data_IF_836871902011
#
_entry.id   IF_836871902011
#
_cell.length_a   1.000
_cell.length_b   1.000
_cell.length_c   1.000
_cell.angle_alpha   90.00
_cell.angle_beta   90.00
_cell.angle_gamma   90.00
#
_symmetry.space_group_name_H-M   'P 1'
#
loop_
_entity.id
_entity.type
_entity.pdbx_description
1 polymer ?
#
# COMPACT_ATOMS: atom_id res chain seq x y z
N UNK A 1 83.60 -5.64 -18.85
CA UNK A 1 82.55 -5.03 -18.86
C UNK A 1 81.78 -4.47 -20.23
N UNK A 2 81.02 -5.21 -20.91
CA UNK A 2 80.50 -5.01 -22.01
C UNK A 2 79.02 -4.26 -21.38
N UNK A 3 78.73 -3.42 -22.20
CA UNK A 3 77.48 -2.51 -22.39
C UNK A 3 75.53 -3.59 -22.43
N UNK A 4 75.23 -3.08 -21.94
CA UNK A 4 73.55 -3.67 -21.89
C UNK A 4 73.15 -3.60 -22.74
N UNK A 5 72.06 -3.92 -23.94
CA UNK A 5 71.41 -3.52 -24.57
C UNK A 5 69.92 -4.03 -23.76
N UNK A 6 69.24 -2.65 -23.97
CA UNK A 6 67.82 -2.47 -23.23
C UNK A 6 67.16 -3.23 -24.43
N UNK A 7 66.06 -4.25 -23.82
CA UNK A 7 65.03 -4.30 -25.19
C UNK A 7 63.93 -3.06 -25.28
N UNK A 8 63.47 -2.86 -26.19
CA UNK A 8 62.78 -1.47 -26.24
C UNK A 8 61.74 -1.88 -26.19
N UNK A 9 60.61 -0.61 -25.38
CA UNK A 9 59.24 -0.79 -24.67
C UNK A 9 58.86 -0.86 -26.28
N UNK A 10 57.97 -1.67 -26.63
CA UNK A 10 56.55 -1.87 -27.41
C UNK A 10 55.64 -0.96 -26.94
N UNK A 11 55.60 0.26 -27.05
CA UNK A 11 54.76 1.09 -26.65
C UNK A 11 53.64 1.37 -27.72
N UNK A 12 53.18 0.52 -28.15
CA UNK A 12 52.28 0.64 -29.54
C UNK A 12 50.98 -0.36 -29.18
N UNK A 13 50.16 0.41 -27.83
CA UNK A 13 48.72 0.19 -28.12
C UNK A 13 48.24 0.95 -29.46
N UNK A 14 48.25 0.75 -29.96
CA UNK A 14 47.63 1.22 -31.29
C UNK A 14 46.24 1.54 -30.70
N UNK A 15 45.58 2.17 -30.87
CA UNK A 15 44.38 2.90 -30.77
C UNK A 15 43.25 1.91 -31.45
N UNK A 16 42.50 0.93 -30.91
CA UNK A 16 41.88 0.33 -31.49
C UNK A 16 40.40 0.84 -31.50
N UNK A 17 40.29 1.46 -32.68
CA UNK A 17 38.83 1.86 -32.68
C UNK A 17 37.57 0.87 -33.18
N UNK A 18 37.87 -0.06 -32.14
CA UNK A 18 36.69 -1.19 -31.65
C UNK A 18 35.17 -0.93 -32.76
N UNK A 19 35.58 -1.84 -33.93
CA UNK A 19 33.86 -2.04 -34.52
C UNK A 19 32.84 -2.37 -33.77
N UNK A 20 31.53 -1.97 -34.20
CA UNK A 20 30.33 -2.66 -33.85
C UNK A 20 30.55 -3.90 -33.19
N UNK A 21 31.04 -4.62 -34.33
CA UNK A 21 30.88 -6.11 -34.09
C UNK A 21 31.86 -6.55 -33.16
N UNK A 22 33.27 -5.90 -32.77
CA UNK A 22 34.03 -6.59 -31.74
C UNK A 22 33.15 -5.93 -30.51
N UNK A 23 32.72 -5.04 -30.22
CA UNK A 23 32.05 -4.32 -28.95
C UNK A 23 30.83 -5.77 -28.71
N UNK A 24 30.27 -6.01 -29.58
CA UNK A 24 28.92 -7.29 -29.63
C UNK A 24 29.65 -8.36 -28.93
N UNK A 25 31.01 -9.24 -29.38
CA UNK A 25 31.80 -9.95 -29.21
C UNK A 25 32.06 -9.77 -28.05
N UNK A 26 32.94 -8.94 -27.38
CA UNK A 26 33.59 -8.43 -25.95
C UNK A 26 32.09 -8.61 -24.85
N UNK A 27 31.06 -8.04 -25.53
CA UNK A 27 29.83 -7.81 -24.53
C UNK A 27 29.24 -9.64 -24.10
N UNK A 28 29.13 -10.20 -25.42
CA UNK A 28 28.54 -11.65 -25.04
C UNK A 28 29.64 -12.49 -24.28
N UNK A 29 30.76 -12.33 -24.45
CA UNK A 29 32.07 -13.20 -23.76
C UNK A 29 32.18 -12.73 -22.18
N UNK A 30 31.69 -11.21 -21.93
CA UNK A 30 31.51 -10.76 -20.55
C UNK A 30 30.68 -11.43 -20.11
N UNK A 31 29.07 -11.67 -20.87
CA UNK A 31 28.04 -11.98 -20.42
C UNK A 31 27.90 -13.65 -19.75
N UNK A 32 28.97 -14.32 -20.55
CA UNK A 32 29.10 -15.72 -20.39
C UNK A 32 29.63 -16.38 -19.02
N UNK A 33 31.24 -14.94 -18.99
CA UNK A 33 31.97 -15.29 -18.24
C UNK A 33 31.03 -15.05 -16.62
N UNK A 34 30.59 -13.61 -16.37
CA UNK A 34 29.54 -13.40 -15.58
C UNK A 34 28.37 -14.82 -15.10
N UNK A 35 28.28 -15.38 -16.51
CA UNK A 35 27.35 -16.40 -15.55
C UNK A 35 28.38 -17.92 -15.58
N UNK A 36 29.36 -18.32 -15.43
CA UNK A 36 30.27 -18.92 -14.95
C UNK A 36 30.42 -18.49 -13.54
N UNK A 37 30.92 -17.22 -13.28
CA UNK A 37 31.13 -16.89 -12.05
C UNK A 37 29.89 -17.10 -11.09
N UNK A 38 28.63 -16.83 -11.27
CA UNK A 38 27.40 -17.03 -10.58
C UNK A 38 27.60 -18.31 -10.31
N UNK A 39 27.51 -19.14 -11.32
CA UNK A 39 27.04 -20.52 -11.26
C UNK A 39 28.11 -21.06 -10.49
N UNK A 40 29.02 -20.98 -10.31
CA UNK A 40 30.34 -21.48 -9.22
C UNK A 40 29.76 -21.47 -7.65
N UNK A 41 29.43 -19.89 -7.76
CA UNK A 41 29.05 -19.71 -6.37
C UNK A 41 27.86 -20.16 -5.93
N UNK A 42 26.73 -20.29 -6.82
CA UNK A 42 25.69 -21.35 -6.42
C UNK A 42 26.28 -22.48 -6.10
N UNK A 43 26.65 -23.34 -6.88
CA UNK A 43 27.20 -24.62 -6.15
C UNK A 43 28.17 -24.86 -4.89
N UNK A 44 28.96 -23.25 -4.41
CA UNK A 44 29.60 -23.88 -3.65
C UNK A 44 28.57 -23.81 -2.29
N UNK A 45 27.34 -22.80 -2.75
CA UNK A 45 26.38 -22.81 -1.39
C UNK A 45 25.67 -24.51 -0.89
N UNK A 46 26.08 -25.06 -2.32
CA UNK A 46 25.15 -26.28 -2.29
C UNK A 46 26.36 -27.32 -1.87
N UNK A 47 27.37 -27.34 -1.90
CA UNK A 47 28.69 -27.93 -1.50
C UNK A 47 28.46 -28.20 -0.03
N UNK A 48 28.16 -26.54 0.45
CA UNK A 48 28.37 -26.62 1.98
C UNK A 48 26.66 -26.88 2.42
N UNK A 49 25.64 -26.92 2.23
CA UNK A 49 24.59 -27.31 2.39
C UNK A 49 24.75 -28.95 2.11
N UNK A 50 25.23 -29.78 1.62
CA UNK A 50 25.50 -31.03 1.44
C UNK A 50 26.22 -31.42 2.58
N UNK A 51 27.18 -30.45 3.26
CA UNK A 51 28.11 -30.99 4.06
C UNK A 51 27.34 -30.60 5.71
N UNK A 52 26.49 -30.05 5.47
CA UNK A 52 25.75 -29.85 7.07
C UNK A 52 24.83 -30.77 7.02
N UNK A 53 24.30 -31.86 5.90
CA UNK A 53 23.39 -32.72 5.71
C UNK A 53 23.75 -34.16 5.65
N UNK A 54 24.22 -34.34 7.20
CA UNK A 54 25.07 -35.51 7.41
C UNK A 54 24.76 -37.00 6.98
N UNK A 55 23.14 -37.09 5.97
CA UNK A 55 23.15 -38.41 5.69
C UNK A 55 21.84 -38.15 4.69
N UNK A 56 22.24 -38.21 2.88
CA UNK A 56 21.60 -38.36 2.02
C UNK A 56 22.21 -39.13 0.95
N UNK A 57 22.04 -40.22 0.21
CA UNK A 57 22.49 -40.59 -0.79
C UNK A 57 22.32 -39.93 -2.38
N UNK A 58 23.11 -39.95 -2.82
CA UNK A 58 22.92 -39.63 -4.70
C UNK A 58 21.70 -38.60 -4.85
N UNK A 59 21.58 -37.58 -4.28
CA UNK A 59 20.82 -36.37 -4.95
C UNK A 59 21.63 -36.08 -5.90
N UNK A 60 20.84 -36.18 -6.87
CA UNK A 60 21.54 -34.99 -8.14
C UNK A 60 21.92 -33.32 -7.96
N UNK A 61 22.84 -32.96 -8.41
CA UNK A 61 23.54 -31.91 -8.30
C UNK A 61 22.78 -30.99 -9.24
N UNK A 62 21.91 -31.59 -10.36
CA UNK A 62 20.66 -30.46 -11.37
C UNK A 62 19.62 -30.24 -10.09
N UNK A 63 19.17 -31.47 -9.44
CA UNK A 63 18.03 -31.16 -8.44
C UNK A 63 18.05 -30.17 -7.59
N UNK A 64 19.41 -30.56 -6.82
CA UNK A 64 19.91 -29.38 -5.72
C UNK A 64 20.15 -28.06 -5.98
N UNK A 65 20.63 -27.54 -7.45
CA UNK A 65 20.63 -26.63 -8.06
C UNK A 65 19.98 -26.19 -8.53
N UNK A 66 18.37 -26.93 -9.29
CA UNK A 66 17.15 -26.30 -9.38
C UNK A 66 16.41 -26.24 -8.31
N UNK A 67 16.45 -27.01 -6.99
CA UNK A 67 15.74 -26.71 -5.82
C UNK A 67 16.46 -25.13 -5.15
N UNK A 68 17.52 -25.40 -4.76
CA UNK A 68 18.22 -23.83 -4.73
C UNK A 68 17.76 -22.64 -5.40
N UNK A 69 18.14 -22.40 -6.63
CA UNK A 69 17.71 -21.50 -7.29
C UNK A 69 16.31 -21.22 -7.26
N UNK A 70 15.37 -21.71 -7.42
CA UNK A 70 13.78 -22.13 -7.00
C UNK A 70 13.32 -21.06 -5.88
N UNK A 71 13.83 -21.96 -5.08
CA UNK A 71 13.45 -21.90 -3.46
C UNK A 71 13.73 -20.65 -2.96
N UNK A 72 14.93 -20.21 -3.36
CA UNK A 72 15.50 -18.75 -2.88
C UNK A 72 15.59 -17.72 -4.08
N UNK A 73 14.66 -18.32 -5.31
CA UNK A 73 14.62 -17.22 -6.94
C UNK A 73 16.01 -16.69 -6.95
N UNK A 74 16.82 -17.09 -7.23
CA UNK A 74 18.48 -16.94 -7.61
C UNK A 74 18.69 -16.36 -8.95
N UNK A 75 19.04 -15.54 -9.29
CA UNK A 75 19.03 -14.33 -10.48
C UNK A 75 19.81 -14.52 -11.64
N UNK A 76 19.92 -14.62 -12.71
CA UNK A 76 21.13 -15.41 -13.51
C UNK A 76 22.09 -16.31 -13.14
N UNK A 77 21.00 -17.67 -12.87
CA UNK A 77 21.40 -18.60 -12.64
C UNK A 77 20.87 -19.69 -14.09
N UNK A 78 21.85 -20.15 -15.01
CA UNK A 78 21.27 -21.62 -15.24
C UNK A 78 20.71 -22.67 -14.55
N UNK A 79 19.59 -23.25 -15.20
CA UNK A 79 19.29 -24.38 -14.36
C UNK A 79 18.12 -25.35 -14.95
N UNK A 80 18.07 -26.47 -15.09
CA UNK A 80 17.32 -27.29 -15.60
C UNK A 80 16.05 -27.59 -15.32
N UNK A 81 14.94 -27.09 -14.91
CA UNK A 81 13.36 -27.33 -14.46
C UNK A 81 12.47 -27.90 -15.58
N UNK A 82 11.69 -29.38 -14.86
CA UNK A 82 11.28 -30.12 -16.14
C UNK A 82 11.59 -30.16 -17.67
N UNK A 83 13.28 -30.71 -17.43
CA UNK A 83 13.62 -31.27 -18.34
C UNK A 83 13.93 -29.85 -19.72
N UNK A 84 13.54 -28.25 -18.87
CA UNK A 84 13.88 -27.28 -20.15
C UNK A 84 15.17 -26.67 -19.04
N UNK A 85 15.91 -25.90 -19.81
CA UNK A 85 16.75 -25.02 -19.34
C UNK A 85 16.24 -23.57 -19.24
N UNK A 86 16.55 -23.19 -18.13
CA UNK A 86 15.50 -21.75 -17.68
C UNK A 86 16.42 -20.92 -16.68
N UNK A 87 16.44 -19.82 -16.51
CA UNK A 87 16.87 -18.51 -16.32
C UNK A 87 16.28 -17.84 -15.53
N UNK A 88 16.70 -17.68 -13.97
CA UNK A 88 15.72 -16.68 -13.58
C UNK A 88 15.88 -14.75 -13.74
N UNK A 89 15.44 -14.42 -14.36
CA UNK A 89 15.64 -12.93 -14.56
C UNK A 89 15.37 -11.98 -14.46
N UNK A 90 15.42 -10.71 -13.79
CA UNK A 90 14.69 -9.34 -12.66
C UNK A 90 13.07 -9.31 -13.36
N UNK A 91 12.82 -9.94 -12.07
CA UNK A 91 11.44 -9.57 -11.60
C UNK A 91 10.72 -8.07 -12.29
N UNK A 92 9.25 -8.59 -12.86
CA UNK A 92 8.98 -7.34 -13.90
C UNK A 92 7.55 -6.93 -12.62
N UNK A 93 7.37 -5.45 -12.46
CA UNK A 93 6.60 -5.04 -11.66
C UNK A 93 7.67 -4.59 -10.18
N UNK A 94 8.17 -3.62 -10.42
CA UNK A 94 8.20 -2.87 -9.56
C UNK A 94 7.29 -1.11 -10.25
N UNK A 95 6.67 -0.68 -9.73
CA UNK A 95 6.67 0.63 -9.69
C UNK A 95 7.84 0.59 -8.81
N UNK A 96 9.03 1.16 -8.99
CA UNK A 96 10.04 0.99 -8.38
C UNK A 96 9.90 1.69 -7.35
N UNK A 97 10.05 0.96 -6.08
CA UNK A 97 10.23 2.08 -4.59
C UNK A 97 11.07 3.10 -5.04
N UNK A 98 10.95 4.27 -5.45
CA UNK A 98 11.25 5.23 -6.43
C UNK A 98 11.71 5.99 -5.68
N UNK A 99 13.31 5.39 -4.79
CA UNK A 99 14.19 6.64 -4.51
C UNK A 99 14.27 7.35 -5.94
N UNK A 100 13.27 8.82 -6.19
CA UNK A 100 13.36 9.32 -7.16
C UNK A 100 14.58 9.99 -6.49
N UNK A 101 15.84 10.18 -7.41
CA UNK A 101 17.08 10.10 -7.16
C UNK A 101 17.48 11.96 -7.73
N UNK A 102 15.76 12.56 -7.68
CA UNK A 102 15.58 14.00 -7.56
C UNK A 102 15.15 14.90 -6.38
N UNK A 103 14.88 14.10 -5.50
CA UNK A 103 14.07 14.83 -4.25
C UNK A 103 15.54 14.56 -3.43
N UNK A 104 14.96 16.53 -3.26
CA UNK A 104 16.11 17.53 -2.27
C UNK A 104 15.75 16.98 -0.57
N UNK A 105 16.77 16.24 0.05
CA UNK A 105 17.16 15.88 1.27
C UNK A 105 17.17 17.29 1.87
N UNK A 106 16.17 17.67 2.75
CA UNK A 106 16.02 19.08 4.21
C UNK A 106 16.15 17.86 5.00
N UNK A 107 17.14 18.88 6.34
CA UNK A 107 17.07 18.28 7.57
C UNK A 107 16.46 19.12 8.33
N UNK A 108 15.58 19.07 8.93
CA UNK A 108 15.38 19.96 10.39
C UNK A 108 15.84 20.25 11.59
N UNK A 109 15.54 20.98 12.64
CA UNK A 109 16.65 21.14 13.77
C UNK A 109 16.97 19.77 14.95
N UNK A 110 16.15 18.58 14.71
CA UNK A 110 16.44 17.59 15.11
C UNK A 110 16.60 16.33 14.67
N UNK A 111 17.78 16.78 13.20
CA UNK A 111 18.41 16.01 11.93
C UNK A 111 17.38 15.30 11.18
N UNK A 112 16.04 15.38 11.12
CA UNK A 112 15.08 14.29 10.46
C UNK A 112 15.17 14.76 9.42
N UNK A 113 15.06 13.79 8.19
CA UNK A 113 14.99 13.97 6.92
C UNK A 113 13.87 14.10 6.10
N UNK A 114 13.72 15.05 5.50
CA UNK A 114 12.57 15.48 4.42
C UNK A 114 12.90 15.57 3.45
N UNK A 115 11.91 14.25 2.59
CA UNK A 115 12.57 14.05 0.72
C UNK A 115 11.37 15.33 0.48
N UNK A 116 12.17 16.24 -0.91
CA UNK A 116 10.93 17.36 -1.52
C UNK A 116 11.61 17.31 -2.90
N UNK A 117 10.05 16.98 -3.43
CA UNK A 117 10.14 16.99 -5.06
C UNK A 117 10.52 18.77 -5.55
N UNK A 118 11.51 18.95 -6.12
CA UNK A 118 12.21 20.45 -6.32
C UNK A 118 11.12 20.31 -7.60
N UNK A 119 10.98 20.19 -8.56
CA UNK A 119 9.97 19.81 -10.02
C UNK A 119 8.61 19.45 -10.24
N UNK A 120 7.44 19.09 -8.40
CA UNK A 120 6.89 19.22 -8.82
C UNK A 120 6.18 18.17 -9.56
N UNK A 121 5.40 17.23 -8.95
CA UNK A 121 4.49 15.70 -9.83
C UNK A 121 3.67 16.53 -10.91
N UNK A 122 4.52 15.80 -12.26
CA UNK A 122 3.83 16.08 -13.57
C UNK A 122 3.25 14.43 -13.42
N UNK A 123 1.74 14.68 -14.53
CA UNK A 123 1.46 13.28 -14.74
C UNK A 123 2.00 12.27 -15.22
N UNK A 124 3.08 13.04 -16.16
CA UNK A 124 3.89 11.96 -16.49
C UNK A 124 4.98 11.40 -16.08
N UNK A 125 5.25 11.52 -14.84
CA UNK A 125 6.04 11.08 -14.02
C UNK A 125 5.65 10.17 -13.47
N UNK A 126 4.22 10.54 -12.70
CA UNK A 126 3.12 9.86 -11.90
C UNK A 126 2.96 8.25 -12.76
N UNK A 127 3.23 8.31 -14.46
CA UNK A 127 2.20 6.72 -15.00
C UNK A 127 4.05 6.74 -15.93
N UNK A 128 4.84 6.63 -15.04
CA UNK A 128 6.10 6.28 -15.88
C UNK A 128 6.34 4.76 -15.27
N UNK A 129 6.10 4.14 -16.67
CA UNK A 129 6.23 2.67 -16.69
C UNK A 129 7.71 2.43 -16.72
N UNK A 130 8.18 1.66 -15.78
CA UNK A 130 9.98 0.57 -16.18
C UNK A 130 9.81 0.33 -17.53
N UNK A 131 11.32 0.61 -18.00
CA UNK A 131 12.10 0.18 -18.93
C UNK A 131 11.70 -1.49 -19.53
N UNK A 132 12.03 -1.87 -18.11
CA UNK A 132 11.86 -3.44 -18.42
C UNK A 132 10.36 -3.90 -18.68
N UNK A 133 9.94 -3.08 -17.46
CA UNK A 133 8.00 -3.22 -18.09
C UNK A 133 7.45 -3.32 -18.97
N UNK A 134 8.01 -2.06 -19.99
CA UNK A 134 7.69 -1.86 -21.45
C UNK A 134 8.57 -2.76 -22.36
N UNK A 135 9.81 -3.10 -21.82
CA UNK A 135 9.68 -4.12 -22.95
C UNK A 135 9.23 -5.31 -22.56
N UNK A 136 9.34 -5.57 -21.74
CA UNK A 136 8.12 -7.27 -21.46
C UNK A 136 6.50 -7.05 -21.99
N UNK A 137 5.97 -5.78 -21.72
CA UNK A 137 4.50 -5.53 -22.53
C UNK A 137 4.97 -5.93 -24.05
N UNK A 138 6.01 -5.19 -24.28
CA UNK A 138 6.11 -5.31 -25.86
C UNK A 138 6.14 -6.85 -26.59
N UNK A 139 6.82 -7.73 -25.71
CA UNK A 139 7.21 -9.32 -25.82
C UNK A 139 6.07 -10.04 -25.70
N UNK A 140 5.42 -9.57 -24.45
CA UNK A 140 3.97 -10.55 -24.29
C UNK A 140 3.16 -9.85 -24.83
N UNK A 141 2.83 -8.25 -25.63
CA UNK A 141 1.35 -8.03 -26.13
C UNK A 141 1.07 -8.95 -26.54
N UNK A 142 -0.24 -9.43 -26.60
CA UNK A 142 -0.91 -10.28 -27.59
C UNK A 142 -1.53 -9.67 -28.73
N UNK A 143 -1.28 -10.37 -29.22
CA UNK A 143 -1.21 -10.07 -31.50
C UNK A 143 -2.59 -8.95 -31.91
N UNK A 144 -3.04 -9.00 -30.38
CA UNK A 144 -4.63 -8.02 -30.54
C UNK A 144 -4.58 -6.82 -30.31
N UNK A 145 -3.59 -6.84 -29.03
CA UNK A 145 -3.18 -5.26 -28.55
C UNK A 145 -2.95 -4.47 -29.24
N UNK A 146 -2.11 -4.41 -30.80
CA UNK A 146 -1.87 -3.58 -31.90
C UNK A 146 -3.44 -2.89 -32.04
N UNK A 147 -4.44 -3.30 -32.00
CA UNK A 147 -5.66 -3.26 -32.39
C UNK A 147 -6.60 -2.62 -31.37
N UNK A 148 -5.95 -2.67 -30.01
CA UNK A 148 -6.55 -1.49 -28.91
C UNK A 148 -6.48 -0.16 -29.02
N UNK A 149 -5.60 0.57 -29.46
CA UNK A 149 -5.91 2.12 -29.98
C UNK A 149 -7.04 2.05 -30.66
N UNK A 150 -8.38 1.54 -30.82
CA UNK A 150 -9.16 2.28 -31.50
C UNK A 150 -9.56 3.17 -31.74
N UNK A 151 -10.29 4.17 -33.01
CA UNK A 151 -10.76 5.20 -32.57
C UNK A 151 -11.46 5.20 -32.11
N UNK A 152 -12.42 6.55 -31.14
CA UNK A 152 -13.57 6.07 -30.63
C UNK A 152 -15.11 6.09 -31.98
N UNK A 153 -15.01 6.29 -33.07
CA UNK A 153 -15.57 5.81 -34.51
C UNK A 153 -15.55 4.58 -34.29
N UNK A 154 -14.82 3.80 -33.95
CA UNK A 154 -14.97 2.37 -33.99
C UNK A 154 -15.23 1.43 -33.73
N UNK A 155 -16.06 0.48 -34.07
CA UNK A 155 -17.45 -0.22 -33.44
C UNK A 155 -16.88 -1.41 -31.99
N UNK A 156 -15.91 -1.53 -32.05
CA UNK A 156 -14.83 -2.53 -31.22
C UNK A 156 -14.49 -1.81 -29.77
N UNK A 157 -14.52 -0.07 -29.96
CA UNK A 157 -13.93 0.94 -29.11
C UNK A 157 -14.62 0.80 -27.67
N UNK A 158 -13.95 0.63 -26.59
CA UNK A 158 -14.28 0.03 -25.39
C UNK A 158 -15.24 1.06 -25.06
N UNK A 159 -15.29 2.41 -24.84
CA UNK A 159 -16.60 2.67 -24.67
C UNK A 159 -18.14 2.82 -25.28
N UNK A 160 -18.21 1.46 -26.38
CA UNK A 160 -19.20 0.83 -27.01
C UNK A 160 -19.85 0.04 -26.41
N UNK A 161 -19.00 -1.01 -25.32
CA UNK A 161 -19.17 -2.12 -24.87
C UNK A 161 -20.47 -2.08 -24.20
N UNK A 162 -20.89 -3.16 -23.90
CA UNK A 162 -22.23 -2.89 -22.55
C UNK A 162 -21.58 -2.38 -21.33
N UNK A 163 -22.72 -1.68 -20.87
CA UNK A 163 -22.09 -1.25 -19.30
C UNK A 163 -21.35 -2.37 -18.74
N UNK A 164 -22.15 -3.40 -18.97
CA UNK A 164 -22.31 -5.35 -17.76
C UNK A 164 -20.60 -5.28 -18.13
N UNK A 165 -19.98 -5.20 -19.25
CA UNK A 165 -18.79 -5.80 -19.45
C UNK A 165 -17.79 -4.55 -19.05
N UNK A 166 -17.99 -3.46 -19.31
CA UNK A 166 -16.86 -2.55 -18.70
C UNK A 166 -17.02 -2.35 -16.99
N UNK A 167 -18.12 -2.41 -16.46
CA UNK A 167 -17.94 -2.35 -14.79
C UNK A 167 -17.40 -3.97 -14.77
N UNK A 168 -17.61 -5.18 -15.52
CA UNK A 168 -16.69 -6.51 -15.28
C UNK A 168 -15.08 -5.94 -15.25
N UNK A 169 -14.55 -5.67 -16.17
CA UNK A 169 -13.38 -4.90 -16.78
C UNK A 169 -12.49 -4.28 -15.21
N UNK A 170 -13.46 -3.10 -15.17
CA UNK A 170 -12.85 -2.23 -13.64
C UNK A 170 -13.13 -2.46 -12.67
N UNK A 171 -14.23 -3.62 -12.45
CA UNK A 171 -13.83 -4.02 -11.26
C UNK A 171 -13.06 -5.25 -11.16
N UNK A 172 -12.38 -5.15 -11.52
CA UNK A 172 -11.10 -6.47 -11.66
C UNK A 172 -9.83 -6.08 -11.29
N UNK A 173 -10.15 -4.24 -11.76
CA UNK A 173 -8.94 -3.64 -11.69
C UNK A 173 -9.11 -2.71 -10.14
N UNK A 174 -10.34 -2.18 -10.29
CA UNK A 174 -10.23 -1.21 -8.61
C UNK A 174 -11.41 -1.95 -7.48
N UNK A 175 -11.45 -2.96 -7.70
CA UNK A 175 -11.78 -4.03 -6.67
C UNK A 175 -11.63 -4.77 -5.93
N UNK A 176 -11.33 -4.85 -4.43
CA UNK A 176 -10.81 -6.23 -4.09
C UNK A 176 -11.86 -7.19 -3.41
N UNK A 177 -11.96 -8.42 -3.38
CA UNK A 177 -12.87 -8.93 -2.79
C UNK A 177 -12.13 -9.30 -1.30
N UNK A 178 -13.22 -9.55 -0.43
CA UNK A 178 -12.93 -10.41 0.89
C UNK A 178 -12.16 -9.43 1.78
N UNK A 179 -11.27 -8.00 1.57
CA UNK A 179 -10.50 -7.72 2.29
C UNK A 179 -10.61 -5.97 2.17
N UNK A 180 -10.20 -5.63 3.29
CA UNK A 180 -10.45 -4.20 3.78
C UNK A 180 -9.44 -3.33 3.11
N UNK A 181 -9.50 -2.52 2.22
CA UNK A 181 -8.37 -1.00 2.04
C UNK A 181 -8.18 -0.38 2.91
N UNK A 182 -6.90 -0.31 3.49
CA UNK A 182 -5.87 0.98 4.45
C UNK A 182 -5.42 2.22 3.54
N UNK A 183 -6.52 2.91 3.47
CA UNK A 183 -5.71 3.88 2.42
C UNK A 183 -4.52 4.83 3.11
N UNK A 184 -3.05 4.74 2.68
CA UNK A 184 -2.16 5.54 2.95
C UNK A 184 -1.99 5.90 2.13
N UNK A 185 -2.25 7.35 3.05
CA UNK A 185 -2.14 8.99 2.39
C UNK A 185 -1.00 9.57 2.81
N UNK A 186 0.33 9.47 1.44
CA UNK A 186 1.27 10.22 1.68
C UNK A 186 1.39 11.86 1.92
N UNK A 187 1.10 12.10 3.16
CA UNK A 187 1.45 13.30 3.43
C UNK A 187 2.61 14.01 3.88
N UNK A 188 2.99 13.52 4.79
CA UNK A 188 4.25 13.29 5.14
C UNK A 188 5.68 13.40 4.21
N UNK A 189 6.26 14.19 4.00
CA UNK A 189 7.74 14.04 3.10
C UNK A 189 9.22 13.28 3.88
N UNK A 190 8.28 13.32 5.31
CA UNK A 190 9.54 12.95 6.11
C UNK A 190 10.15 11.45 6.10
N UNK A 191 11.35 11.06 5.69
CA UNK A 191 11.73 9.94 4.82
C UNK A 191 11.48 8.44 5.93
N UNK A 192 11.47 8.48 7.09
CA UNK A 192 10.77 7.79 7.55
C UNK A 192 9.49 7.04 7.78
N UNK A 193 8.83 7.95 7.42
CA UNK A 193 7.31 7.41 6.78
C UNK A 193 6.58 8.24 5.95
N UNK A 194 7.87 8.41 4.73
CA UNK A 194 7.22 8.89 3.59
C UNK A 194 7.41 7.29 2.55
N UNK A 195 6.35 6.91 2.70
CA UNK A 195 6.02 5.94 0.94
C UNK A 195 6.14 6.65 0.05
N UNK A 196 6.98 6.42 -0.85
CA UNK A 196 7.31 7.27 -1.76
C UNK A 196 6.96 6.59 -2.89
N UNK A 197 5.72 5.65 -2.82
CA UNK A 197 4.30 6.21 -3.75
C UNK A 197 3.07 5.66 -2.95
N UNK A 198 2.00 6.52 -3.08
CA UNK A 198 0.83 6.59 -2.39
C UNK A 198 -0.08 5.29 -2.80
N UNK A 199 0.37 3.93 -2.40
CA UNK A 199 -0.20 3.04 -2.96
C UNK A 199 -0.57 2.22 -1.32
N UNK A 200 -2.03 1.65 -1.42
CA UNK A 200 -2.70 1.28 -0.51
C UNK A 200 -2.38 0.07 -0.43
N UNK A 201 -2.08 -0.19 1.31
CA UNK A 201 -1.63 -1.32 1.58
C UNK A 201 -3.18 -2.45 2.25
N UNK A 202 -3.48 -3.73 1.53
CA UNK A 202 -4.31 -4.59 2.03
C UNK A 202 -3.89 -5.17 3.13
N UNK A 203 -4.78 -5.85 4.09
CA UNK A 203 -4.20 -5.99 5.56
C UNK A 203 -4.00 -7.53 5.64
N UNK A 204 -3.83 -8.26 4.39
CA UNK A 204 -2.66 -9.61 4.18
C UNK A 204 -1.09 -9.49 3.95
N UNK A 205 -0.90 -9.84 5.21
CA UNK A 205 0.65 -10.25 5.18
C UNK A 205 1.55 -9.95 3.58
N UNK A 206 2.07 -8.84 4.50
CA UNK A 206 3.21 -8.36 4.27
C UNK A 206 3.83 -7.56 2.81
N UNK A 207 2.95 -8.24 1.72
CA UNK A 207 3.45 -7.76 0.03
C UNK A 207 2.06 -7.34 -0.41
N UNK A 208 2.15 -5.99 -0.65
CA UNK A 208 1.05 -5.09 -1.00
C UNK A 208 1.08 -5.72 -3.12
N UNK A 209 1.27 -6.95 -3.58
CA UNK A 209 1.29 -7.15 -4.57
C UNK A 209 1.08 -8.72 -4.77
N UNK A 210 0.14 -9.01 -5.82
CA UNK A 210 0.16 -10.43 -6.17
C UNK A 210 1.63 -10.71 -7.27
N UNK A 211 2.12 -11.86 -6.57
CA UNK A 211 3.09 -12.41 -7.70
C UNK A 211 2.88 -13.41 -7.97
N UNK A 212 3.41 -13.61 -9.32
CA UNK A 212 2.78 -14.40 -10.69
C UNK A 212 4.25 -15.00 -11.11
N UNK A 213 4.06 -16.09 -11.35
CA UNK A 213 5.50 -16.46 -12.41
C UNK A 213 5.04 -16.64 -13.39
N UNK A 214 6.05 -15.95 -14.64
CA UNK A 214 5.74 -16.06 -15.69
C UNK A 214 7.04 -16.75 -16.44
N UNK A 215 6.86 -17.33 -17.40
CA UNK A 215 8.12 -18.11 -18.58
C UNK A 215 7.97 -17.21 -19.68
N UNK A 216 8.67 -17.13 -20.46
CA UNK A 216 9.11 -16.68 -21.48
C UNK A 216 9.91 -17.12 -22.70
N UNK A 217 9.55 -17.61 -23.42
CA UNK A 217 10.97 -18.73 -24.35
C UNK A 217 11.54 -17.57 -25.21
N UNK A 218 13.01 -17.42 -24.34
CA UNK A 218 13.87 -16.28 -25.09
C UNK A 218 14.76 -17.37 -25.56
N UNK A 219 15.04 -16.09 -26.89
CA UNK A 219 16.83 -16.96 -27.39
C UNK A 219 17.77 -16.00 -26.89
N UNK A 220 19.28 -16.64 -26.80
CA UNK A 220 19.79 -15.55 -26.04
C UNK A 220 21.43 -16.24 -26.08
N UNK A 221 22.30 -15.85 -25.99
CA UNK A 221 24.13 -15.84 -25.96
C UNK A 221 24.28 -17.07 -25.66
N UNK A 222 23.60 -18.03 -24.39
CA UNK A 222 23.45 -19.15 -23.64
C UNK A 222 22.76 -20.17 -24.79
N UNK A 223 22.00 -19.84 -25.67
CA UNK A 223 20.86 -20.60 -26.90
C UNK A 223 19.25 -20.19 -26.47
N UNK A 224 18.86 -21.10 -26.55
CA UNK A 224 16.78 -21.21 -26.00
C UNK A 224 16.81 -21.53 -24.97
N UNK A 225 16.57 -20.09 -23.61
CA UNK A 225 16.14 -20.77 -22.42
C UNK A 225 14.69 -19.95 -22.26
N UNK A 226 14.38 -20.82 -20.93
CA UNK A 226 12.51 -20.11 -20.62
C UNK A 226 13.41 -19.09 -19.91
N UNK A 227 12.97 -17.82 -19.78
CA UNK A 227 12.95 -16.76 -19.28
C UNK A 227 12.45 -16.80 -18.00
N UNK A 228 12.32 -17.42 -16.49
CA UNK A 228 11.53 -17.03 -15.41
C UNK A 228 11.83 -16.01 -14.90
N UNK A 229 10.33 -15.26 -14.67
CA UNK A 229 10.30 -13.98 -13.68
C UNK A 229 8.63 -14.17 -12.91
N UNK A 230 9.69 -13.27 -11.60
CA UNK A 230 8.21 -12.99 -11.20
C UNK A 230 7.79 -11.42 -11.55
N UNK A 231 6.21 -11.45 -11.56
CA UNK A 231 5.46 -10.36 -12.09
C UNK A 231 4.50 -10.16 -10.65
N UNK A 232 4.76 -8.54 -10.23
CA UNK A 232 4.54 -7.96 -9.14
C UNK A 232 3.29 -7.29 -9.62
N UNK A 233 1.70 -7.74 -9.40
CA UNK A 233 0.82 -6.51 -9.49
C UNK A 233 0.46 -6.21 -8.37
N UNK A 234 -0.02 -4.69 -8.19
CA UNK A 234 -0.75 -3.95 -7.11
C UNK A 234 -2.61 -5.02 -7.23
N UNK A 235 -3.23 -5.30 -6.12
CA UNK A 235 -4.26 -5.68 -5.98
C UNK A 235 -5.10 -4.63 -6.61
N UNK A 236 -5.07 -3.35 -6.43
CA UNK A 236 -5.57 -2.27 -7.29
C UNK A 236 -4.62 -1.62 -8.28
N UNK A 237 -5.54 -1.46 -9.44
CA UNK A 237 -4.80 -0.10 -10.31
C UNK A 237 -5.76 0.70 -10.78
N UNK A 238 -5.56 1.64 -9.41
CA UNK A 238 -7.07 2.79 -9.84
C UNK A 238 -6.06 3.74 -11.11
N UNK A 239 -5.07 3.77 -11.54
CA UNK A 239 -4.20 4.26 -12.08
C UNK A 239 -5.18 4.08 -13.92
N UNK A 240 -5.48 3.65 -14.36
CA UNK A 240 -6.34 3.49 -15.39
C UNK A 240 -8.15 4.77 -15.14
N UNK A 241 -8.47 5.19 -13.91
CA UNK A 241 -8.88 6.08 -13.72
C UNK A 241 -9.04 7.33 -14.22
N UNK A 242 -7.64 7.44 -14.74
CA UNK A 242 -6.64 8.88 -15.38
C UNK A 242 -7.36 8.58 -17.30
N UNK A 243 -7.38 7.75 -17.66
CA UNK A 243 -7.61 7.57 -19.22
C UNK A 243 -8.38 8.49 -19.56
N UNK A 244 -9.60 8.82 -18.99
CA UNK A 244 -10.63 9.79 -19.34
C UNK A 244 -11.80 9.72 -18.62
N UNK A 245 -12.27 10.67 -18.35
CA UNK A 245 -13.53 11.28 -17.48
C UNK A 245 -14.15 10.03 -17.23
N UNK A 246 -14.98 9.49 -18.35
CA UNK A 246 -15.84 8.32 -18.25
C UNK A 246 -15.36 6.91 -17.63
N UNK A 247 -13.79 6.71 -17.74
CA UNK A 247 -13.38 5.88 -16.96
C UNK A 247 -13.25 6.21 -15.03
N UNK A 248 -12.83 7.85 -15.08
CA UNK A 248 -12.95 8.31 -13.88
C UNK A 248 -13.95 7.97 -13.40
N UNK A 249 -15.37 8.68 -13.47
CA UNK A 249 -16.56 8.26 -13.20
C UNK A 249 -17.07 6.68 -12.77
N UNK A 250 -17.21 5.87 -14.10
CA UNK A 250 -17.45 4.48 -13.75
C UNK A 250 -16.49 3.42 -12.64
N UNK A 251 -15.14 3.82 -12.95
CA UNK A 251 -14.28 3.35 -12.18
C UNK A 251 -14.57 3.74 -10.86
N UNK A 252 -14.08 5.17 -10.65
CA UNK A 252 -13.90 5.99 -9.05
C UNK A 252 -15.43 5.10 -8.23
N UNK A 253 -16.50 5.14 -9.33
CA UNK A 253 -17.69 4.40 -8.61
C UNK A 253 -17.64 3.16 -7.89
N UNK A 254 -16.71 2.18 -8.79
CA UNK A 254 -16.39 1.11 -8.61
C UNK A 254 -15.76 1.07 -7.02
N UNK A 255 -14.49 1.53 -7.52
CA UNK A 255 -13.37 1.73 -6.29
C UNK A 255 -14.02 2.09 -5.28
N UNK A 256 -14.99 3.30 -4.97
CA UNK A 256 -15.42 3.92 -3.77
C UNK A 256 -16.44 2.97 -3.37
N UNK A 257 -17.54 2.67 -3.94
CA UNK A 257 -19.02 2.23 -3.86
C UNK A 257 -18.47 0.87 -3.19
N UNK A 258 -17.89 -0.20 -3.78
CA UNK A 258 -17.90 -1.35 -3.44
C UNK A 258 -16.63 -2.31 -2.65
N UNK A 259 -15.64 -1.27 -2.34
CA UNK A 259 -14.47 -1.69 -1.38
C UNK A 259 -14.77 -1.48 0.06
N UNK A 260 -14.31 -1.75 1.13
CA UNK A 260 -14.14 -1.77 2.74
C UNK A 260 -12.87 -1.17 2.64
N UNK A 261 -12.98 0.33 3.79
CA UNK A 261 -12.29 1.20 3.97
C UNK A 261 -11.76 0.94 5.24
N UNK A 262 -10.87 0.69 5.68
CA UNK A 262 -10.57 0.58 6.92
C UNK A 262 -9.74 1.73 7.46
N UNK A 263 -10.11 2.04 8.68
CA UNK A 263 -8.88 3.11 8.90
C UNK A 263 -8.59 2.94 11.11
N UNK A 264 -7.05 3.21 11.11
CA UNK A 264 -7.16 3.40 12.78
C UNK A 264 -6.81 5.12 13.50
N UNK A 265 -7.32 4.91 14.67
CA UNK A 265 -7.34 5.89 14.86
C UNK A 265 -6.04 6.87 15.10
N UNK A 266 -6.26 8.25 15.27
CA UNK A 266 -5.28 9.62 15.07
C UNK A 266 -4.43 8.92 16.46
N UNK A 267 -2.68 8.87 16.17
CA UNK A 267 -2.00 9.06 17.32
C UNK A 267 -1.28 10.19 17.41
N UNK A 268 -1.46 11.26 18.52
CA UNK A 268 -0.96 12.40 17.92
C UNK A 268 0.26 12.81 18.21
N UNK A 269 1.27 11.91 18.70
CA UNK A 269 2.54 11.74 18.87
C UNK A 269 3.54 12.41 17.86
N UNK A 270 5.00 13.02 18.23
CA UNK A 270 5.55 13.28 17.08
C UNK A 270 6.12 12.35 15.75
N UNK A 271 6.17 11.06 16.39
CA UNK A 271 6.33 10.35 15.15
C UNK A 271 5.06 9.46 14.59
N UNK A 272 4.08 9.77 15.02
CA UNK A 272 2.65 8.83 14.47
C UNK A 272 1.98 10.25 13.65
N UNK A 273 2.06 11.40 14.47
CA UNK A 273 1.91 12.95 13.14
C UNK A 273 2.90 13.82 12.88
N UNK A 274 3.71 13.16 11.86
CA UNK A 274 4.95 14.16 11.63
C UNK A 274 4.08 14.95 10.73
N UNK A 275 5.44 16.28 11.08
CA UNK A 275 5.39 17.43 10.55
C UNK A 275 5.42 17.05 8.55
N UNK A 276 5.58 18.25 7.73
CA UNK A 276 5.77 18.14 6.60
C UNK A 276 6.94 19.17 6.20
N UNK A 277 7.82 19.30 5.62
CA UNK A 277 8.63 20.10 4.40
C UNK A 277 7.99 20.76 3.66
N UNK A 278 7.34 22.08 3.92
CA UNK A 278 6.25 22.77 2.69
C UNK A 278 6.96 24.24 2.52
N UNK A 279 6.95 24.46 1.12
CA UNK A 279 7.16 26.03 1.25
C UNK A 279 9.12 26.55 1.73
N UNK A 280 10.45 25.79 1.96
CA UNK A 280 11.13 25.90 3.22
C UNK A 280 10.77 25.71 4.49
N UNK A 281 10.33 25.35 5.15
CA UNK A 281 10.06 25.44 6.84
C UNK A 281 9.21 23.82 6.50
N UNK A 282 9.08 23.51 8.34
CA UNK A 282 8.89 22.52 8.71
C UNK A 282 7.44 23.04 9.19
N UNK A 283 6.38 22.35 8.24
CA UNK A 283 5.06 22.74 8.55
C UNK A 283 4.05 21.84 9.68
N UNK A 284 3.92 21.88 10.87
CA UNK A 284 3.55 21.05 11.97
C UNK A 284 1.94 21.60 12.62
N UNK A 285 1.12 21.36 11.82
CA UNK A 285 -0.34 21.37 12.40
C UNK A 285 -0.50 20.64 13.62
N UNK A 286 -1.18 21.32 14.68
CA UNK A 286 -1.76 20.31 15.70
C UNK A 286 -2.46 19.19 15.58
N UNK A 287 -1.88 18.01 15.62
CA UNK A 287 -2.90 16.88 15.89
C UNK A 287 -4.52 16.59 16.47
N UNK A 288 -3.84 17.22 17.73
CA UNK A 288 -5.16 16.97 19.05
C UNK A 288 -6.55 17.62 18.03
N UNK A 289 -7.55 16.50 18.15
CA UNK A 289 -8.71 16.55 17.68
C UNK A 289 -9.47 17.51 19.27
N UNK A 290 -10.42 17.92 18.99
CA UNK A 290 -11.30 18.85 19.40
C UNK A 290 -12.20 17.65 20.59
N UNK A 291 -11.97 17.69 22.05
CA UNK A 291 -12.39 17.04 22.72
C UNK A 291 -13.31 17.53 24.12
N UNK A 292 -14.41 17.47 24.62
CA UNK A 292 -14.94 17.46 25.94
C UNK A 292 -14.05 17.17 27.04
N UNK A 293 -13.36 19.10 27.40
CA UNK A 293 -13.10 18.78 28.60
C UNK A 293 -13.95 19.70 29.74
N UNK A 294 -14.45 18.57 30.94
CA UNK A 294 -15.28 19.24 31.75
C UNK A 294 -14.88 20.66 32.42
N UNK A 295 -14.06 21.24 31.96
CA UNK A 295 -13.40 22.39 32.20
C UNK A 295 -13.59 23.54 31.87
N UNK A 296 -13.63 23.43 30.22
CA UNK A 296 -13.32 24.59 29.85
C UNK A 296 -14.25 24.54 28.53
N UNK A 297 -14.78 23.51 27.95
CA UNK A 297 -15.16 24.34 26.55
C UNK A 297 -16.79 24.09 26.09
N UNK A 298 -17.63 24.95 26.58
CA UNK A 298 -18.99 24.92 26.16
C UNK A 298 -19.21 23.70 25.00
N UNK A 299 -20.34 23.24 24.57
CA UNK A 299 -20.76 22.03 23.58
C UNK A 299 -20.61 23.41 22.28
N UNK A 300 -20.49 24.37 22.41
CA UNK A 300 -20.89 25.33 21.54
C UNK A 300 -19.41 25.54 20.44
N UNK A 301 -17.91 25.47 21.23
CA UNK A 301 -16.80 25.49 20.93
C UNK A 301 -16.69 24.57 19.96
N UNK A 302 -16.41 22.84 21.14
CA UNK A 302 -16.81 21.80 20.20
C UNK A 302 -17.21 21.69 18.88
N UNK A 303 -18.36 21.53 18.57
CA UNK A 303 -19.35 22.07 17.72
C UNK A 303 -18.70 23.01 16.69
N UNK A 304 -18.19 23.76 17.19
CA UNK A 304 -17.43 25.48 16.05
C UNK A 304 -16.57 24.92 15.30
N UNK A 305 -15.56 24.07 16.46
CA UNK A 305 -14.26 23.50 15.33
C UNK A 305 -14.65 22.25 14.36
N UNK A 306 -15.77 21.62 15.25
CA UNK A 306 -15.94 20.59 13.86
C UNK A 306 -16.59 20.77 12.51
N UNK A 307 -17.58 22.22 12.54
CA UNK A 307 -17.66 22.66 11.76
C UNK A 307 -16.80 23.20 11.19
N UNK A 308 -15.80 23.74 11.51
CA UNK A 308 -14.56 24.46 10.52
C UNK A 308 -13.97 23.07 9.95
N UNK A 309 -13.54 22.08 10.69
CA UNK A 309 -13.41 20.69 9.84
C UNK A 309 -14.15 20.57 8.41
N UNK A 310 -15.26 20.57 8.64
CA UNK A 310 -15.82 20.21 7.86
C UNK A 310 -15.80 21.42 6.72
N UNK A 311 -16.03 22.50 6.90
CA UNK A 311 -15.75 23.57 5.86
C UNK A 311 -14.82 23.38 5.36
N UNK A 312 -13.62 22.91 5.83
CA UNK A 312 -12.17 22.62 5.29
C UNK A 312 -12.05 21.64 4.21
N UNK A 313 -12.53 20.64 4.90
CA UNK A 313 -12.79 19.38 3.73
C UNK A 313 -13.89 19.69 2.59
N UNK A 314 -14.92 20.04 2.30
CA UNK A 314 -15.71 21.10 1.47
C UNK A 314 -15.19 21.68 0.95
N UNK A 315 -14.42 22.55 1.10
CA UNK A 315 -13.98 23.68 0.18
C UNK A 315 -12.39 23.21 -0.58
N UNK A 316 -11.62 21.95 -0.27
CA UNK A 316 -10.85 21.70 -0.04
C UNK A 316 -9.46 22.97 -0.24
N UNK A 317 -9.63 23.19 0.85
CA UNK A 317 -8.48 24.42 1.78
C UNK A 317 -7.59 24.36 1.07
N UNK A 318 -6.24 24.96 0.86
CA UNK A 318 -4.75 24.85 0.78
C UNK A 318 -4.58 23.94 1.91
N UNK A 319 -3.52 23.10 1.59
CA UNK A 319 -3.02 22.17 2.77
C UNK A 319 -2.51 22.91 4.09
N UNK A 320 -1.93 24.13 4.16
CA UNK A 320 -1.53 24.98 5.26
C UNK A 320 -2.29 25.56 6.14
N UNK A 321 -3.71 26.15 5.48
CA UNK A 321 -4.59 26.26 5.68
C UNK A 321 -5.53 25.21 6.66
N UNK A 322 -5.98 23.94 6.02
CA UNK A 322 -6.49 22.84 6.95
C UNK A 322 -6.24 22.44 8.56
N UNK A 323 -6.87 22.44 9.06
CA UNK A 323 -6.87 22.10 10.68
C UNK A 323 -6.15 20.79 10.59
N UNK A 324 -5.36 21.24 12.09
CA UNK A 324 -4.11 20.41 11.66
C UNK A 324 -4.94 18.56 12.49
N UNK A 325 -5.86 18.20 12.90
CA UNK A 325 -6.59 17.51 13.33
C UNK A 325 -7.01 16.81 12.12
N UNK A 326 -7.64 17.23 11.30
CA UNK A 326 -7.85 16.80 9.89
C UNK A 326 -7.01 15.97 8.99
N UNK A 327 -5.76 17.33 9.06
CA UNK A 327 -4.14 17.12 8.54
C UNK A 327 -3.24 16.13 8.84
N UNK A 328 -4.12 15.57 10.44
CA UNK A 328 -3.73 14.31 10.86
C UNK A 328 -4.00 13.15 10.63
N UNK A 329 -5.37 13.10 10.96
CA UNK A 329 -6.37 11.89 10.92
C UNK A 329 -6.25 11.11 9.49
N UNK A 330 -6.05 9.64 9.86
CA UNK A 330 -6.51 8.97 8.63
C UNK A 330 -7.50 8.77 7.80
N UNK A 331 -8.66 9.15 8.24
CA UNK A 331 -10.12 8.80 7.77
C UNK A 331 -10.31 10.20 7.47
N UNK A 332 -9.87 11.30 8.16
CA UNK A 332 -10.59 12.16 8.01
C UNK A 332 -9.49 13.29 6.69
N UNK A 333 -8.27 12.56 6.96
CA UNK A 333 -7.07 13.32 5.52
C UNK A 333 -7.68 12.13 4.49
N UNK A 334 -8.21 11.02 4.16
CA UNK A 334 -9.04 10.74 3.19
C UNK A 334 -9.90 11.10 3.11
N UNK A 335 -11.09 11.54 3.23
CA UNK A 335 -12.21 12.23 2.63
C UNK A 335 -11.69 13.28 2.46
N UNK A 336 -10.74 14.32 2.86
CA UNK A 336 -10.04 15.19 2.41
C UNK A 336 -9.48 14.83 0.70
N UNK A 337 -8.78 14.19 0.54
CA UNK A 337 -8.13 13.89 -0.68
C UNK A 337 -9.12 13.37 -1.71
N UNK A 338 -10.15 12.61 -1.29
CA UNK A 338 -10.70 11.85 -2.20
C UNK A 338 -11.66 12.90 -2.99
N UNK A 339 -12.06 13.73 -1.80
CA UNK A 339 -13.24 14.88 -1.84
C UNK A 339 -14.58 14.57 -1.65
N UNK A 340 -15.39 15.24 -1.78
CA UNK A 340 -17.13 15.00 -1.15
C UNK A 340 -17.82 13.77 -2.19
N UNK A 341 -17.61 14.54 -3.37
CA UNK A 341 -18.32 13.51 -4.73
C UNK A 341 -18.01 12.12 -4.34
N UNK A 342 -16.54 11.61 -4.00
CA UNK A 342 -16.62 10.76 -3.98
C UNK A 342 -16.45 9.86 -2.59
N UNK A 343 -16.42 10.64 -1.47
CA UNK A 343 -16.88 10.46 -0.11
C UNK A 343 -17.96 9.71 -0.34
N UNK A 344 -19.11 10.73 -0.84
CA UNK A 344 -20.52 10.52 -0.72
C UNK A 344 -20.99 8.78 -1.53
N UNK A 345 -19.80 8.44 -2.10
CA UNK A 345 -19.98 6.87 -2.72
C UNK A 345 -19.77 5.70 -1.98
N UNK A 346 -19.22 6.22 -0.67
CA UNK A 346 -18.58 5.13 0.48
C UNK A 346 -19.74 4.56 1.14
N UNK A 347 -19.77 3.02 0.91
CA UNK A 347 -20.82 2.18 1.64
C UNK A 347 -20.30 1.80 3.19
N UNK A 348 -18.94 0.65 3.43
CA UNK A 348 -18.42 0.00 4.33
C UNK A 348 -17.10 1.06 4.35
N UNK A 349 -17.20 1.17 5.64
CA UNK A 349 -15.91 1.90 6.46
C UNK A 349 -15.84 0.85 7.58
N UNK A 350 -14.24 0.52 7.67
CA UNK A 350 -13.73 -0.27 9.05
C UNK A 350 -13.01 0.28 10.21
N UNK A 351 -13.09 0.32 11.42
CA UNK A 351 -12.17 1.46 12.45
C UNK A 351 -11.40 0.50 13.24
N UNK A 352 -10.67 0.75 13.29
CA UNK A 352 -9.78 -0.14 14.15
C UNK A 352 -9.27 0.69 15.23
N UNK A 353 -9.52 0.52 16.34
CA UNK A 353 -8.80 1.32 17.51
C UNK A 353 -9.00 0.61 19.33
N UNK A 354 -8.64 1.63 20.07
CA UNK A 354 -7.91 1.16 21.40
C UNK A 354 -9.55 1.92 22.21
N UNK A 355 -10.24 1.57 23.14
CA UNK A 355 -11.05 1.91 23.71
C UNK A 355 -10.85 2.86 25.37
N UNK A 356 -10.45 3.78 25.28
CA UNK A 356 -9.43 4.26 26.75
C UNK A 356 -10.16 4.25 28.23
N UNK A 357 -9.75 3.34 28.55
CA UNK A 357 -10.23 3.07 30.14
C UNK A 357 -9.31 3.11 30.98
N UNK A 358 -7.95 3.93 31.20
CA UNK A 358 -6.97 3.93 32.04
C UNK A 358 -7.17 6.03 31.64
N UNK A 359 -7.14 6.82 32.89
CA UNK A 359 -6.51 8.15 33.04
C UNK A 359 -5.37 7.94 32.68
N UNK A 360 -4.59 8.93 31.34
CA UNK A 360 -3.73 9.12 30.88
C UNK A 360 -2.32 9.83 32.72
N UNK A 361 -1.75 9.59 32.89
CA UNK A 361 -0.65 10.05 33.85
C UNK A 361 -0.17 11.13 32.94
N UNK A 362 0.04 12.23 33.55
CA UNK A 362 0.83 13.54 32.88
C UNK A 362 2.17 13.22 32.53
N UNK A 363 2.08 13.31 30.89
CA UNK A 363 3.44 12.90 29.90
C UNK A 363 3.33 11.67 29.89
N UNK A 364 2.72 11.08 29.37
CA UNK A 364 2.12 9.79 28.33
C UNK A 364 0.94 10.19 27.67
N UNK A 365 1.97 9.68 26.24
CA UNK A 365 0.88 10.55 24.81
C UNK A 365 0.54 8.45 24.63
N UNK A 366 -1.00 9.05 24.53
CA UNK A 366 -1.97 7.39 24.45
C UNK A 366 -2.35 7.97 22.86
N UNK A 367 -2.53 7.08 22.57
CA UNK A 367 -3.63 7.14 21.15
C UNK A 367 -4.94 7.90 20.87
N UNK A 368 -5.64 8.66 20.56
CA UNK A 368 -6.76 9.22 20.42
C UNK A 368 -7.36 8.09 20.68
N UNK A 369 -8.76 7.80 21.55
CA UNK A 369 -9.65 6.71 22.02
C UNK A 369 -10.81 6.89 20.74
N UNK A 370 -11.26 5.55 20.37
CA UNK A 370 -12.35 4.80 19.04
C UNK A 370 -13.07 5.77 19.85
N UNK A 371 -13.38 5.80 20.50
CA UNK A 371 -15.00 6.38 21.13
C UNK A 371 -14.63 8.14 20.65
N UNK A 372 -13.83 8.28 21.45
CA UNK A 372 -13.64 9.91 21.61
C UNK A 372 -13.21 10.67 19.98
N UNK A 373 -12.91 9.23 19.18
CA UNK A 373 -12.88 9.39 17.94
C UNK A 373 -14.09 9.75 16.92
N UNK A 374 -15.12 8.97 17.11
CA UNK A 374 -16.04 9.02 16.60
C UNK A 374 -17.05 9.80 17.09
N UNK A 375 -17.07 10.94 18.08
CA UNK A 375 -17.49 12.23 18.44
C UNK A 375 -17.32 13.04 17.66
N UNK A 376 -16.05 13.36 16.59
CA UNK A 376 -15.27 13.62 15.14
C UNK A 376 -16.10 13.41 13.90
N UNK A 377 -16.04 11.87 14.16
CA UNK A 377 -16.52 11.26 13.03
C UNK A 377 -17.93 11.63 12.23
N UNK A 378 -18.99 10.70 13.56
CA UNK A 378 -20.08 10.82 13.66
C UNK A 378 -20.68 12.35 12.49
N UNK A 379 -20.45 13.66 13.37
CA UNK A 379 -21.37 14.95 12.21
C UNK A 379 -19.94 15.25 10.74
N UNK A 380 -19.16 13.98 11.27
CA UNK A 380 -18.50 14.43 9.31
C UNK A 380 -18.71 13.49 8.31
N UNK A 381 -19.29 12.55 8.69
CA UNK A 381 -19.75 11.11 8.29
C UNK A 381 -21.21 11.37 8.13
N UNK A 382 -21.83 11.93 8.77
CA UNK A 382 -22.93 12.80 7.98
C UNK A 382 -23.39 13.39 7.54
N UNK A 383 -21.82 14.52 7.04
CA UNK A 383 -21.97 15.85 5.97
C UNK A 383 -21.49 14.89 5.02
N UNK A 384 -20.47 13.78 4.72
CA UNK A 384 -19.77 13.45 3.48
C UNK A 384 -20.38 12.20 3.34
N UNK A 385 -20.66 11.56 3.94
CA UNK A 385 -20.63 9.91 3.81
C UNK A 385 -22.11 9.25 3.79
N UNK A 386 -23.44 9.89 3.14
CA UNK A 386 -24.65 10.09 3.20
C UNK A 386 -24.84 8.33 2.88
N UNK A 387 -24.57 7.78 2.08
CA UNK A 387 -24.47 5.84 1.36
C UNK A 387 -23.58 5.31 2.30
N UNK A 388 -23.04 5.29 3.87
CA UNK A 388 -22.48 4.83 4.43
C UNK A 388 -23.61 3.51 4.96
N UNK A 389 -23.68 2.07 5.04
CA UNK A 389 -24.65 1.71 5.47
C UNK A 389 -24.29 0.45 5.99
N UNK A 390 -22.99 0.23 6.15
CA UNK A 390 -21.85 -0.81 7.22
C UNK A 390 -20.93 -0.11 7.52
N UNK A 391 -20.89 0.00 8.74
CA UNK A 391 -19.83 -0.07 9.85
C UNK A 391 -19.62 -1.06 10.79
N UNK A 392 -17.88 -1.25 10.52
CA UNK A 392 -17.37 -2.09 11.19
C UNK A 392 -16.61 -1.68 12.40
N UNK A 393 -16.97 -2.44 13.13
CA UNK A 393 -15.69 -1.26 14.59
C UNK A 393 -14.38 -2.74 15.18
N UNK A 394 -13.24 -2.87 15.03
CA UNK A 394 -12.56 -3.63 15.52
C UNK A 394 -11.92 -2.74 17.21
N UNK A 395 -12.85 -3.20 18.30
CA UNK A 395 -12.43 -2.59 19.29
C UNK A 395 -11.93 -3.27 20.17
N UNK A 396 -10.48 -2.44 20.36
CA UNK A 396 -9.74 -3.47 21.98
C UNK A 396 -9.69 -2.77 23.15
N UNK A 397 -9.25 -3.07 24.36
CA UNK A 397 -9.16 -2.64 25.62
C UNK A 397 -7.75 -2.17 25.55
N UNK A 398 -7.58 -0.77 25.79
CA UNK A 398 -6.14 -0.41 26.34
C UNK A 398 -5.47 -0.61 28.28
N UNK A 399 -6.38 -1.40 28.62
CA UNK A 399 -6.08 -1.97 30.19
C UNK A 399 -6.23 -3.06 30.40
N UNK A 400 -5.23 -3.81 31.12
CA UNK A 400 -5.65 -4.91 31.81
C UNK A 400 -6.93 -5.71 32.70
N UNK A 401 -6.95 -6.24 32.93
CA UNK A 401 -8.58 -6.73 33.60
C UNK A 401 -9.39 -6.13 34.56
N UNK A 402 -8.45 -4.93 35.30
CA UNK A 402 -9.24 -4.02 36.06
C UNK A 402 -10.29 -3.10 35.77
N UNK A 403 -10.25 -3.22 34.64
CA UNK A 403 -11.07 -2.03 33.73
C UNK A 403 -12.40 -2.22 32.97
N UNK A 404 -12.73 -3.63 32.98
CA UNK A 404 -13.68 -4.07 31.90
C UNK A 404 -14.94 -3.85 32.35
N UNK A 405 -15.32 -3.06 33.64
CA UNK A 405 -16.34 -2.55 33.90
C UNK A 405 -16.17 -0.68 33.42
N UNK A 406 -15.45 -0.19 33.67
CA UNK A 406 -15.47 1.20 33.06
C UNK A 406 -15.66 0.85 31.26
N UNK A 407 -14.59 -0.26 30.69
CA UNK A 407 -14.75 -0.36 29.32
C UNK A 407 -16.28 -0.48 28.75
N UNK A 408 -16.84 -2.11 29.50
CA UNK A 408 -18.16 -1.95 29.16
C UNK A 408 -19.33 -1.26 28.88
N UNK A 409 -19.47 0.16 30.19
CA UNK A 409 -20.06 1.33 30.48
C UNK A 409 -19.62 2.59 29.49
N UNK A 410 -18.51 2.46 29.04
CA UNK A 410 -18.53 3.36 27.64
C UNK A 410 -18.72 2.60 26.54
N UNK A 411 -18.63 1.92 26.42
CA UNK A 411 -18.90 0.72 24.87
C UNK A 411 -20.60 0.72 24.90
N UNK A 412 -21.24 0.47 25.84
CA UNK A 412 -22.73 0.93 25.86
C UNK A 412 -23.45 2.21 26.06
N UNK A 413 -22.52 3.10 26.60
CA UNK A 413 -23.16 4.62 26.42
C UNK A 413 -22.59 5.16 25.15
N UNK A 414 -21.66 4.20 24.31
CA UNK A 414 -21.85 4.90 23.08
C UNK A 414 -22.59 4.58 22.01
N UNK A 415 -22.82 3.23 22.06
CA UNK A 415 -23.65 2.43 21.26
C UNK A 415 -25.47 2.71 21.58
N UNK A 416 -26.06 2.85 22.60
CA UNK A 416 -26.86 3.53 22.86
C UNK A 416 -27.53 4.85 22.70
N UNK A 417 -26.35 5.55 23.19
CA UNK A 417 -26.33 7.41 22.85
C UNK A 417 -25.41 7.36 21.47
N UNK A 418 -24.58 7.91 21.83
CA UNK A 418 -23.54 8.94 20.69
C UNK A 418 -23.83 8.15 18.89
N UNK A 419 -23.75 6.98 18.78
CA UNK A 419 -23.56 6.10 17.41
C UNK A 419 -25.10 6.38 16.81
N UNK A 420 -26.02 5.98 17.61
CA UNK A 420 -27.37 6.34 17.31
C UNK A 420 -27.52 7.39 16.43
N UNK A 421 -26.39 8.58 16.33
CA UNK A 421 -26.65 9.93 15.30
C UNK A 421 -26.16 9.80 13.72
N UNK A 422 -25.77 8.52 13.80
CA UNK A 422 -25.31 8.37 12.23
C UNK A 422 -26.38 7.90 12.08
N UNK A 423 -26.70 8.66 10.60
CA UNK A 423 -28.26 8.41 9.96
C UNK A 423 -28.85 7.42 8.64
N UNK A 424 -27.15 7.10 8.02
CA UNK A 424 -27.31 6.20 7.11
C UNK A 424 -27.34 4.25 7.33
N UNK A 425 -26.36 4.42 8.30
CA UNK A 425 -26.00 2.85 8.77
C UNK A 425 -27.55 2.03 9.20
N UNK A 426 -27.23 1.01 8.36
CA UNK A 426 -28.11 -0.47 8.62
C UNK A 426 -27.62 -1.25 9.13
N UNK A 427 -26.11 -1.72 8.99
CA UNK A 427 -25.39 -3.03 9.25
C UNK A 427 -24.15 -2.34 10.52
N UNK A 428 -24.17 -2.85 11.64
CA UNK A 428 -22.65 -2.35 12.50
C UNK A 428 -22.57 -3.64 13.05
N UNK A 429 -20.93 -4.38 12.62
CA UNK A 429 -20.56 -5.22 13.20
C UNK A 429 -19.66 -4.89 13.93
N UNK A 430 -19.28 -5.74 14.88
CA UNK A 430 -18.12 -5.22 15.93
C UNK A 430 -17.43 -6.82 16.26
N UNK A 431 -16.11 -6.14 16.08
CA UNK A 431 -15.20 -7.60 15.85
C UNK A 431 -13.61 -7.42 16.84
N UNK A 432 -13.35 -8.52 17.28
CA UNK A 432 -12.06 -8.56 18.30
C UNK A 432 -12.61 -8.02 19.68
N UNK A 433 -14.19 -7.81 20.39
CA UNK A 433 -14.09 -7.91 21.82
C UNK A 433 -13.14 -8.46 23.04
N UNK A 434 -11.99 -8.08 22.57
CA UNK A 434 -11.34 -9.10 23.60
C UNK A 434 -10.42 -8.01 24.78
N UNK A 435 -11.35 -8.86 25.62
CA UNK A 435 -10.19 -8.67 27.20
C UNK A 435 -8.96 -9.41 27.44
N UNK A 436 -7.74 -9.14 27.36
CA UNK A 436 -6.85 -9.79 27.51
C UNK A 436 -7.25 -11.47 27.89
N UNK A 437 -7.28 -11.72 26.46
CA UNK A 437 -7.53 -13.70 26.45
C UNK A 437 -8.74 -13.90 27.20
N UNK A 438 -9.60 -13.17 28.00
CA UNK A 438 -11.16 -13.01 27.82
C UNK A 438 -12.25 -12.76 26.98
N UNK A 439 -12.48 -13.67 26.60
CA UNK A 439 -13.73 -13.61 25.54
C UNK A 439 -14.55 -13.37 26.77
N UNK A 440 -15.52 -12.68 26.60
CA UNK A 440 -16.57 -11.85 27.41
C UNK A 440 -17.33 -12.47 27.15
N UNK A 441 -17.91 -13.17 28.74
CA UNK A 441 -18.92 -14.19 28.44
C UNK A 441 -20.25 -13.89 27.21
N UNK A 442 -20.44 -14.69 26.82
CA UNK A 442 -21.94 -14.58 25.71
C UNK A 442 -22.94 -14.08 26.42
N UNK A 443 -23.08 -13.72 27.70
CA UNK A 443 -23.97 -13.54 28.58
C UNK A 443 -24.39 -11.75 28.38
N UNK A 444 -23.85 -10.83 28.64
CA UNK A 444 -24.05 -10.20 29.43
C UNK A 444 -23.65 -8.49 28.71
N UNK A 445 -23.19 -8.66 27.14
CA UNK A 445 -23.14 -7.60 26.15
C UNK A 445 -23.95 -8.13 25.13
N UNK A 446 -24.73 -9.77 25.23
CA UNK A 446 -25.82 -10.08 24.32
C UNK A 446 -26.84 -9.69 24.72
N UNK A 447 -27.42 -8.88 25.79
CA UNK A 447 -28.71 -8.44 26.34
C UNK A 447 -28.84 -6.78 26.04
N UNK A 448 -27.95 -6.56 25.49
CA UNK A 448 -28.47 -4.50 24.72
C UNK A 448 -29.45 -4.82 23.76
N UNK A 449 -30.04 -5.00 24.26
CA UNK A 449 -31.97 -4.94 23.68
C UNK A 449 -31.88 -3.75 23.13
N UNK A 450 -32.18 -4.34 21.91
CA UNK A 450 -33.20 -3.96 20.68
C UNK A 450 -34.09 -2.76 21.02
N UNK A 451 -33.63 -1.39 20.90
CA UNK A 451 -33.30 -0.19 20.42
C UNK A 451 -33.37 -0.31 18.59
N UNK A 452 -34.77 0.59 18.14
CA UNK A 452 -34.95 -0.12 16.89
C UNK A 452 -34.03 1.23 16.12
N UNK A 453 -32.67 0.93 15.65
CA UNK A 453 -32.24 0.82 14.66
C UNK A 453 -33.10 1.23 13.53
N UNK A 454 -33.31 2.18 12.97
CA UNK A 454 -34.77 2.15 11.73
C UNK A 454 -34.21 0.62 11.04
N UNK A 455 -35.37 -0.55 11.07
CA UNK A 455 -35.34 -1.99 10.63
C UNK A 455 -35.20 -2.07 9.23
N UNK A 456 -33.87 -3.01 9.10
CA UNK A 456 -33.60 -3.88 9.47
C UNK A 456 -32.26 -4.52 9.08
N UNK A 457 -30.81 -4.78 9.50
CA UNK A 457 -30.97 -6.67 10.36
C UNK A 457 -29.63 -6.06 10.80
N UNK A 458 -29.39 -6.72 12.29
CA UNK A 458 -28.22 -6.53 13.31
C UNK A 458 -27.23 -8.13 12.68
N UNK A 459 -26.19 -7.98 13.06
CA UNK A 459 -25.30 -9.04 13.12
C UNK A 459 -24.03 -8.92 14.50
N UNK A 460 -24.03 -9.53 15.65
CA UNK A 460 -23.14 -9.01 16.38
C UNK A 460 -22.34 -10.58 16.46
N UNK A 461 -21.08 -10.08 16.82
CA UNK A 461 -20.17 -10.48 16.86
C UNK A 461 -19.74 -11.85 15.32
N UNK A 462 -18.66 -11.60 14.39
CA UNK A 462 -18.36 -12.73 13.91
C UNK A 462 -16.61 -13.24 14.56
N UNK A 463 -16.96 -14.66 15.71
CA UNK A 463 -15.43 -14.87 15.68
C UNK A 463 -14.76 -15.38 14.69
N UNK A 464 -13.46 -14.51 14.42
CA UNK A 464 -12.75 -14.98 13.43
C UNK A 464 -12.03 -16.48 13.33
N UNK A 465 -11.93 -16.31 12.45
CA UNK A 465 -11.27 -17.96 12.43
C UNK A 465 -10.29 -18.11 12.55
N UNK A 466 -9.92 -18.90 13.61
CA UNK A 466 -8.17 -19.52 14.46
C UNK A 466 -7.36 -20.41 13.39
#
# INVERSE_FOLDING_TARGET
MAPSQQPDSVSSTENWESSHLDRMYVDDLMELHQQDLKQREVMSMIRLRAFSMENYPEIDKEELLTELVTKRWIKNVIFVRDGQKCIIANDIGHRKDFWYSWFEEHLDDRRRKYLVDPRGQTLKEIDHTSKNRRAFMKDTQHKSEEGWHLPQSHDRHFSKFPQEIIDKILGHLVQIADTALMPQIATTNWKRKFSGSPHHTTSQDCYPYTTTEVGVLTTTVHGRLLVLRKVHQSQIDATCLRVCKAWNQTGGKLLYCLNCYEFETNNATGDDSPGSWIDGSLWRPSPKKPFFVARDESPRIFKSKIQKGIRDIRKQVAIKKLVGWVYHDPFLRFLYMIGVKNAALLRTLSFSGEVRCHQCEQGHFCDDGLLESFRVYIPVMNAFCPNVQKLILNIKTDSKALAVNIFERKVREFFEGELRNLRSLRELVVVDLIVDGYELPDGDIGSISTAQLAKPTVSYFRKGAS
#
